data_IF_523248494328
#
_entry.id   IF_523248494328
#
_cell.length_a   1.000
_cell.length_b   1.000
_cell.length_c   1.000
_cell.angle_alpha   90.00
_cell.angle_beta   90.00
_cell.angle_gamma   90.00
#
_symmetry.space_group_name_H-M   'P 1'
#
loop_
_entity.id
_entity.type
_entity.pdbx_description
1 polymer ?
#
# COMPACT_ATOMS: atom_id res chain seq x y z
N UNK A 1 6.89 7.02 -8.31
CA UNK A 1 7.94 6.18 -8.79
C UNK A 1 9.09 5.69 -7.88
N UNK A 2 8.95 4.45 -7.42
CA UNK A 2 10.15 4.13 -6.88
C UNK A 2 11.29 3.77 -7.58
N UNK A 3 12.08 5.04 -7.52
CA UNK A 3 12.81 4.90 -8.94
C UNK A 3 13.60 4.22 -9.06
N UNK A 4 14.43 3.19 -8.37
CA UNK A 4 14.81 2.06 -8.90
C UNK A 4 14.63 0.86 -9.31
N UNK A 5 13.48 0.23 -9.74
CA UNK A 5 12.15 -0.27 -10.47
C UNK A 5 11.78 0.03 -11.93
N UNK A 6 12.74 -0.19 -12.90
CA UNK A 6 12.36 0.02 -14.10
C UNK A 6 10.80 -0.13 -14.98
N UNK A 7 9.82 0.42 -15.78
CA UNK A 7 9.12 0.19 -15.32
C UNK A 7 8.56 -1.75 -16.61
N UNK A 8 8.66 -2.58 -15.24
CA UNK A 8 8.39 -3.49 -15.67
C UNK A 8 6.93 -4.16 -15.71
N UNK A 9 6.29 -4.51 -16.84
CA UNK A 9 4.70 -4.74 -16.72
C UNK A 9 3.84 -3.85 -17.41
N UNK A 10 4.30 -2.45 -16.97
CA UNK A 10 2.93 -1.62 -17.95
C UNK A 10 3.67 -0.40 -17.89
N UNK A 11 3.80 0.83 -18.27
CA UNK A 11 3.58 2.74 -18.41
C UNK A 11 3.14 2.87 -17.32
N UNK A 12 3.81 4.13 -17.37
CA UNK A 12 3.61 4.77 -15.97
C UNK A 12 1.58 5.27 -16.16
N UNK A 13 1.78 5.80 -17.33
CA UNK A 13 0.47 6.41 -17.77
C UNK A 13 -0.59 4.95 -17.52
N UNK A 14 -0.25 3.91 -18.27
CA UNK A 14 -1.58 2.19 -18.02
C UNK A 14 -1.27 2.31 -16.89
N UNK A 15 -0.36 2.25 -15.56
CA UNK A 15 -0.52 2.21 -14.40
C UNK A 15 -1.75 2.89 -13.68
N UNK A 16 -2.05 4.39 -13.68
CA UNK A 16 -2.72 5.37 -13.60
C UNK A 16 -3.97 5.65 -13.98
N UNK A 17 -3.85 4.53 -15.15
CA UNK A 17 -5.58 4.74 -15.73
C UNK A 17 -6.12 3.16 -15.17
N UNK A 18 -5.31 2.39 -14.67
CA UNK A 18 -5.75 0.96 -14.38
C UNK A 18 -5.99 1.51 -12.75
N UNK A 19 -5.54 2.89 -12.39
CA UNK A 19 -6.20 3.15 -10.94
C UNK A 19 -7.25 3.93 -10.98
N UNK A 20 -7.36 4.69 -11.86
CA UNK A 20 -8.38 5.96 -12.28
C UNK A 20 -9.88 4.77 -12.47
N UNK A 21 -9.59 3.75 -13.20
CA UNK A 21 -10.92 2.91 -13.61
C UNK A 21 -11.30 1.84 -12.24
N UNK A 22 -10.22 1.25 -11.67
CA UNK A 22 -10.48 0.72 -9.88
C UNK A 22 -11.04 1.75 -9.85
N UNK A 23 -10.86 3.13 -9.31
CA UNK A 23 -11.68 3.88 -8.60
C UNK A 23 -12.82 3.89 -8.96
N UNK A 24 -13.48 4.30 -10.13
CA UNK A 24 -15.00 4.08 -10.34
C UNK A 24 -15.51 2.91 -9.85
N UNK A 25 -14.98 1.30 -10.32
CA UNK A 25 -15.25 0.47 -9.96
C UNK A 25 -15.86 0.41 -8.21
N UNK A 26 -14.52 1.39 -7.85
CA UNK A 26 -14.68 1.29 -6.17
C UNK A 26 -15.72 2.03 -6.04
N UNK A 27 -15.83 3.10 -6.61
CA UNK A 27 -17.40 3.99 -6.04
C UNK A 27 -18.32 3.59 -6.46
N UNK A 28 -18.47 2.83 -7.73
CA UNK A 28 -20.46 2.27 -7.93
C UNK A 28 -20.22 0.95 -7.01
N UNK A 29 -19.46 -0.08 -6.43
CA UNK A 29 -19.41 -1.14 -5.10
C UNK A 29 -20.30 -0.48 -4.00
N UNK A 30 -19.36 1.31 -3.56
CA UNK A 30 -19.84 1.63 -2.46
C UNK A 30 -21.36 2.18 -2.31
N UNK A 31 -21.63 2.69 -3.59
CA UNK A 31 -23.39 3.46 -3.97
C UNK A 31 -23.80 2.15 -4.05
N UNK A 32 -23.61 0.93 -4.53
CA UNK A 32 -24.65 -0.23 -4.43
C UNK A 32 -25.01 -0.89 -3.03
N UNK A 33 -23.59 -0.74 -2.30
CA UNK A 33 -23.70 -0.86 -0.66
C UNK A 33 -24.12 0.05 0.23
N UNK A 34 -24.72 1.13 -0.04
CA UNK A 34 -24.47 2.93 1.10
C UNK A 34 -25.61 2.45 1.74
N UNK A 35 -26.25 1.37 2.01
CA UNK A 35 -26.53 1.05 3.71
C UNK A 35 -25.96 0.40 4.54
N UNK A 36 -24.58 0.32 3.69
CA UNK A 36 -23.52 -0.18 4.89
C UNK A 36 -21.56 0.86 5.05
N UNK A 37 -21.98 1.42 3.47
CA UNK A 37 -20.73 2.45 3.28
C UNK A 37 -21.03 3.33 2.65
N UNK A 38 -20.36 4.36 3.62
CA UNK A 38 -20.60 5.69 2.97
C UNK A 38 -19.48 5.99 1.91
N UNK A 39 -20.19 6.52 0.57
CA UNK A 39 -19.32 6.83 -0.39
C UNK A 39 -18.12 7.76 -0.04
N UNK A 40 -16.94 7.29 -0.80
CA UNK A 40 -15.88 8.48 -0.28
C UNK A 40 -15.44 8.60 -1.44
N UNK A 41 -15.11 10.49 -1.85
CA UNK A 41 -14.68 10.71 -3.16
C UNK A 41 -12.93 10.10 -3.33
N UNK A 42 -12.36 9.76 -4.13
CA UNK A 42 -11.25 9.02 -4.50
C UNK A 42 -10.31 10.03 -4.99
N UNK A 43 -9.19 9.93 -4.88
CA UNK A 43 -8.08 10.83 -5.42
C UNK A 43 -7.04 10.09 -5.77
N UNK A 44 -6.40 10.74 -7.40
CA UNK A 44 -4.94 9.83 -7.04
C UNK A 44 -4.10 10.56 -7.41
N UNK A 45 -3.13 10.62 -6.74
CA UNK A 45 -1.86 11.83 -6.34
C UNK A 45 -0.76 10.69 -6.75
N UNK A 46 0.25 11.42 -7.27
CA UNK A 46 1.49 11.00 -7.77
C UNK A 46 2.63 11.58 -6.98
N UNK A 47 3.16 11.27 -6.57
CA UNK A 47 4.39 11.96 -5.32
C UNK A 47 5.45 11.39 -5.76
N UNK A 48 6.91 11.90 -5.80
CA UNK A 48 8.45 12.28 -5.67
C UNK A 48 8.68 11.42 -4.63
N UNK A 49 8.24 11.94 -3.00
CA UNK A 49 8.54 11.47 -2.01
C UNK A 49 8.17 9.89 -1.40
N UNK A 50 9.58 9.73 -0.99
CA UNK A 50 9.52 7.93 -1.03
C UNK A 50 9.07 7.35 0.56
N UNK A 51 8.92 7.89 1.32
CA UNK A 51 8.29 7.94 2.70
C UNK A 51 6.85 8.42 3.21
N UNK A 52 6.40 7.49 4.12
CA UNK A 52 5.03 8.07 4.32
C UNK A 52 4.61 9.20 4.98
N UNK A 53 6.08 9.52 6.09
CA UNK A 53 6.08 10.81 6.45
C UNK A 53 5.81 11.85 5.64
N UNK A 54 6.48 12.00 4.98
CA UNK A 54 7.06 12.70 3.35
C UNK A 54 5.33 12.69 3.28
N UNK A 55 5.10 11.85 2.75
CA UNK A 55 3.50 11.93 1.85
C UNK A 55 2.63 12.47 2.61
N UNK A 56 2.62 11.86 4.23
CA UNK A 56 1.75 12.16 4.64
C UNK A 56 1.41 13.97 5.27
N UNK A 57 3.18 14.83 5.51
CA UNK A 57 3.49 16.03 4.69
C UNK A 57 3.45 16.69 4.26
N UNK A 58 3.17 16.09 2.48
CA UNK A 58 3.07 16.59 1.40
C UNK A 58 1.35 16.68 1.46
N UNK A 59 0.44 15.82 2.20
CA UNK A 59 -0.97 16.13 1.86
C UNK A 59 -1.43 17.03 3.01
N UNK A 60 -1.00 16.98 3.89
CA UNK A 60 -1.50 18.08 5.19
C UNK A 60 -0.87 19.70 4.21
N UNK A 61 -0.14 19.43 3.86
CA UNK A 61 0.66 21.13 3.32
C UNK A 61 -0.33 21.40 2.09
N UNK A 62 -1.05 20.30 1.66
CA UNK A 62 -1.75 21.21 0.46
C UNK A 62 -3.36 21.56 0.61
N UNK A 63 -3.49 22.52 -0.51
CA UNK A 63 -4.51 23.23 -0.17
C UNK A 63 -6.24 22.54 -0.59
N UNK A 64 -5.83 21.51 -0.64
CA UNK A 64 -7.26 20.45 -0.83
C UNK A 64 -7.94 19.87 0.24
N UNK A 65 -6.93 19.83 1.14
CA UNK A 65 -7.99 19.05 2.34
C UNK A 65 -8.14 19.70 3.90
N UNK A 66 -8.65 19.74 4.63
CA UNK A 66 -8.63 20.40 5.80
C UNK A 66 -7.46 20.31 6.28
N UNK A 67 -7.39 21.43 7.26
CA UNK A 67 -6.28 21.86 8.16
C UNK A 67 -6.01 20.70 9.10
N UNK A 68 -4.60 19.88 9.22
CA UNK A 68 -4.43 18.85 9.95
C UNK A 68 -5.42 17.61 9.45
N UNK A 69 -5.16 16.98 8.55
CA UNK A 69 -5.75 15.96 8.02
C UNK A 69 -5.15 14.51 8.92
N UNK A 70 -6.14 13.64 9.85
CA UNK A 70 -5.88 12.06 10.40
C UNK A 70 -5.25 11.20 9.09
N UNK A 71 -4.48 10.81 8.69
CA UNK A 71 -4.28 9.95 7.97
C UNK A 71 -4.16 8.22 8.38
N UNK A 72 -4.93 7.74 7.63
CA UNK A 72 -4.59 6.10 7.67
C UNK A 72 -4.61 5.34 6.64
N UNK A 73 -2.88 4.90 6.44
CA UNK A 73 -2.46 4.36 5.40
C UNK A 73 -2.74 3.01 6.09
N UNK A 74 -3.50 1.99 4.65
CA UNK A 74 -3.48 0.89 4.35
C UNK A 74 -2.07 0.22 3.63
N UNK A 75 -1.67 -0.81 4.89
CA UNK A 75 -0.28 -1.29 3.92
C UNK A 75 -0.32 -2.71 4.53
N UNK A 76 0.99 -3.73 4.24
CA UNK A 76 0.71 -4.94 4.24
C UNK A 76 1.91 -5.40 5.62
N UNK A 77 1.79 -5.88 6.09
CA UNK A 77 2.74 -6.08 7.68
C UNK A 77 4.25 -6.21 6.73
N UNK A 78 4.91 -6.70 5.70
CA UNK A 78 5.92 -6.65 4.87
C UNK A 78 6.23 -4.66 4.67
N UNK A 79 5.40 -3.88 4.48
CA UNK A 79 5.83 -2.70 4.52
C UNK A 79 5.67 -1.92 6.11
N UNK A 80 4.94 -2.94 7.25
CA UNK A 80 5.41 -2.15 8.29
C UNK A 80 6.40 -2.31 9.43
N UNK A 81 7.26 -3.69 8.85
CA UNK A 81 8.33 -3.97 8.93
C UNK A 81 9.91 -2.88 8.35
N UNK A 82 9.20 -2.58 7.20
CA UNK A 82 10.12 -1.22 6.64
C UNK A 82 9.89 -0.44 6.91
N UNK A 83 8.67 0.30 7.72
CA UNK A 83 8.31 1.33 7.96
C UNK A 83 9.20 1.57 9.08
N UNK A 84 9.40 0.51 9.79
CA UNK A 84 10.22 0.72 11.42
C UNK A 84 11.38 -0.17 11.20
N UNK A 85 12.28 0.45 10.41
CA UNK A 85 13.72 -0.37 9.65
C UNK A 85 14.88 0.78 10.04
N UNK A 86 15.23 0.58 10.85
CA UNK A 86 15.82 2.24 11.18
C UNK A 86 16.99 2.43 9.88
N UNK A 87 17.36 1.40 9.16
CA UNK A 87 18.12 1.40 7.61
C UNK A 87 17.71 2.56 7.19
N UNK A 88 16.81 3.12 7.05
CA UNK A 88 15.83 3.96 6.16
C UNK A 88 15.81 5.30 6.95
N UNK A 89 16.25 5.33 8.13
CA UNK A 89 16.06 6.74 8.35
C UNK A 89 17.34 6.93 9.20
N UNK A 90 18.79 6.74 8.22
CA UNK A 90 20.20 7.29 8.54
C UNK A 90 20.47 8.46 8.80
N UNK A 91 19.47 9.77 7.84
CA UNK A 91 19.75 10.98 8.61
C UNK A 91 19.27 11.59 9.83
N UNK A 92 18.82 10.64 10.52
CA UNK A 92 18.32 10.51 11.86
C UNK A 92 18.95 9.86 13.29
N UNK A 93 19.15 10.65 14.51
CA UNK A 93 19.05 10.31 15.46
C UNK A 93 18.48 10.40 16.81
N UNK A 94 17.84 9.71 17.70
CA UNK A 94 17.50 8.26 17.24
C UNK A 94 16.82 8.04 15.38
N UNK A 95 17.31 6.53 14.91
CA UNK A 95 17.25 6.47 13.59
C UNK A 95 14.97 6.93 13.59
N UNK A 96 13.87 6.22 14.57
CA UNK A 96 12.92 6.25 14.48
C UNK A 96 12.17 7.93 15.17
N UNK A 97 13.60 8.87 15.23
CA UNK A 97 12.43 10.21 15.67
C UNK A 97 12.31 10.97 14.12
N UNK A 98 12.65 10.66 12.67
CA UNK A 98 12.24 10.69 11.92
C UNK A 98 10.50 10.29 11.53
N UNK A 99 9.93 9.24 12.47
CA UNK A 99 9.02 8.74 12.65
C UNK A 99 7.49 9.65 13.42
N UNK A 100 8.58 10.65 14.05
CA UNK A 100 7.57 11.78 15.27
C UNK A 100 6.93 12.46 14.92
N UNK A 101 7.05 13.07 13.78
CA UNK A 101 5.84 14.13 12.71
C UNK A 101 4.72 13.18 12.27
N UNK A 102 4.61 11.89 12.12
CA UNK A 102 3.87 10.95 11.47
C UNK A 102 2.82 10.46 12.52
N UNK A 103 3.53 9.60 14.01
CA UNK A 103 2.84 9.26 14.69
C UNK A 103 2.08 10.44 15.94
N UNK A 104 2.92 11.93 15.93
CA UNK A 104 2.22 13.06 16.88
C UNK A 104 1.28 13.59 16.01
N UNK A 105 0.97 13.44 14.92
CA UNK A 105 -0.38 13.80 13.50
C UNK A 105 -1.40 13.34 14.47
N UNK A 106 -1.26 11.92 15.02
CA UNK A 106 -2.08 11.00 15.10
C UNK A 106 -2.75 10.02 14.37
N UNK A 107 -1.68 9.98 13.09
CA UNK A 107 -1.86 8.81 11.96
C UNK A 107 -1.99 7.77 12.37
N UNK A 108 -2.05 6.51 11.58
CA UNK A 108 -2.43 5.50 12.14
C UNK A 108 -1.90 4.23 10.31
N UNK A 109 -1.61 3.08 11.06
CA UNK A 109 -1.54 2.17 9.98
C UNK A 109 -2.03 1.02 10.30
N UNK A 110 -3.21 0.68 9.16
CA UNK A 110 -3.81 -0.17 9.32
C UNK A 110 -3.61 -1.56 8.58
N UNK A 111 -2.62 -2.55 9.41
CA UNK A 111 -2.02 -3.47 8.79
C UNK A 111 -2.34 -4.22 8.27
N UNK A 112 -2.56 -5.16 7.25
CA UNK A 112 -2.92 -6.27 6.94
C UNK A 112 -1.91 -7.42 6.90
N UNK A 113 -2.37 -8.47 7.58
CA UNK A 113 -1.69 -9.50 7.91
C UNK A 113 -1.47 -10.04 6.87
N UNK A 114 0.25 -10.58 6.76
CA UNK A 114 -0.19 -11.81 5.27
C UNK A 114 1.00 -12.95 5.84
N UNK A 115 0.85 -13.84 6.17
CA UNK A 115 1.38 -14.95 7.05
C UNK A 115 1.75 -15.76 5.72
N UNK A 116 3.16 -15.85 5.73
CA UNK A 116 3.51 -16.67 4.57
C UNK A 116 4.74 -17.10 4.79
N UNK A 117 5.98 -17.42 3.76
CA UNK A 117 7.68 -18.21 4.46
C UNK A 117 7.99 -17.22 4.62
N UNK A 118 7.94 -16.10 4.20
CA UNK A 118 8.82 -15.15 4.21
C UNK A 118 8.89 -14.27 5.49
N UNK A 119 7.59 -13.95 5.95
CA UNK A 119 6.94 -12.80 7.22
C UNK A 119 6.51 -13.72 8.29
N UNK A 120 6.74 -14.72 8.44
CA UNK A 120 6.18 -15.62 9.63
C UNK A 120 5.12 -16.13 9.52
N UNK A 121 4.32 -16.51 10.49
CA UNK A 121 3.45 -16.78 11.40
C UNK A 121 2.49 -15.46 11.62
N UNK A 122 0.95 -15.60 11.93
CA UNK A 122 0.28 -14.69 12.22
C UNK A 122 0.58 -14.17 13.59
N UNK A 123 1.08 -15.25 14.57
CA UNK A 123 1.14 -15.24 15.80
C UNK A 123 2.88 -14.34 15.65
N UNK A 124 3.82 -14.58 15.19
CA UNK A 124 5.16 -13.89 15.11
C UNK A 124 4.67 -12.19 14.18
N UNK A 125 3.57 -12.07 13.84
CA UNK A 125 3.23 -10.64 13.16
C UNK A 125 2.66 -9.74 14.19
N UNK A 126 1.61 -10.81 15.10
CA UNK A 126 1.01 -9.98 15.96
C UNK A 126 2.40 -9.54 17.29
N UNK A 127 3.34 -10.08 17.38
CA UNK A 127 4.61 -9.94 18.38
C UNK A 127 4.94 -8.88 17.97
N UNK A 128 4.89 -8.41 16.91
CA UNK A 128 5.80 -7.06 16.69
C UNK A 128 5.40 -6.04 17.24
N UNK A 129 3.43 -5.81 17.15
CA UNK A 129 3.35 -4.74 17.97
C UNK A 129 3.27 -4.44 19.08
N UNK A 130 3.69 -6.34 19.91
CA UNK A 130 3.75 -6.38 21.26
C UNK A 130 5.13 -5.81 21.80
N UNK A 131 6.58 -6.25 21.21
CA UNK A 131 7.62 -5.59 20.96
C UNK A 131 7.71 -4.04 21.23
N UNK A 132 6.72 -3.31 20.21
CA UNK A 132 7.30 -1.89 20.17
C UNK A 132 6.25 -1.32 21.86
N UNK A 133 5.36 -1.64 21.83
CA UNK A 133 4.78 -1.37 22.99
C UNK A 133 5.44 -1.54 24.38
N UNK A 134 6.14 -2.73 23.89
CA UNK A 134 7.18 -3.18 25.53
C UNK A 134 8.33 -2.43 25.87
N UNK A 135 8.70 -1.73 24.68
CA UNK A 135 9.84 -0.99 23.81
C UNK A 135 11.14 -1.25 24.12
N UNK A 136 11.16 -2.50 22.92
CA UNK A 136 11.83 -3.02 22.75
C UNK A 136 12.75 -2.21 21.63
N UNK A 137 11.89 -1.77 20.74
CA UNK A 137 12.97 -0.42 19.57
C UNK A 137 13.15 0.77 20.19
N UNK A 138 13.00 1.72 21.88
CA UNK A 138 12.82 2.66 22.28
C UNK A 138 15.10 2.65 22.31
N UNK A 139 15.38 1.80 21.80
CA UNK A 139 17.22 1.98 21.27
C UNK A 139 17.06 2.45 20.02
N UNK A 140 16.61 2.64 19.34
CA UNK A 140 15.81 3.19 17.95
C UNK A 140 15.16 4.65 17.84
N UNK A 141 14.72 4.70 19.09
CA UNK A 141 13.72 6.14 19.50
C UNK A 141 12.63 5.43 18.95
N UNK A 142 11.71 4.72 18.88
CA UNK A 142 10.95 4.16 18.86
C UNK A 142 9.83 4.44 19.92
N UNK A 143 8.31 5.04 20.16
CA UNK A 143 7.63 5.21 21.42
C UNK A 143 7.15 4.11 21.68
N UNK A 144 6.76 3.84 23.01
CA UNK A 144 5.56 2.33 23.06
C UNK A 144 4.22 2.89 22.77
N UNK A 145 3.80 4.17 22.58
CA UNK A 145 2.44 4.59 22.51
C UNK A 145 2.23 4.17 21.20
N UNK A 146 3.19 4.84 20.16
CA UNK A 146 2.56 3.95 18.89
C UNK A 146 2.25 3.29 18.47
N UNK A 147 2.40 1.93 19.43
CA UNK A 147 1.62 0.50 18.82
C UNK A 147 0.07 0.63 19.45
N UNK A 148 -0.73 1.92 19.77
CA UNK A 148 -1.91 2.10 19.47
C UNK A 148 -2.29 2.37 18.25
N UNK A 149 -1.70 3.48 17.37
CA UNK A 149 -1.97 3.84 15.91
C UNK A 149 -1.60 2.73 15.23
N UNK A 150 -0.98 1.42 15.54
CA UNK A 150 -1.49 -0.28 14.77
C UNK A 150 -2.22 -0.71 14.55
N UNK A 151 -3.23 -0.84 13.43
CA UNK A 151 -4.18 -1.66 13.76
C UNK A 151 -4.18 -2.63 12.84
N UNK A 152 -3.71 -3.84 13.43
CA UNK A 152 -3.63 -4.90 12.96
C UNK A 152 -5.27 -5.71 12.62
N UNK A 153 -5.42 -6.25 10.73
CA UNK A 153 -6.39 -6.29 10.66
C UNK A 153 -5.93 -8.09 10.10
N UNK A 154 -6.52 -9.53 10.07
CA UNK A 154 -6.26 -10.69 9.85
C UNK A 154 -6.47 -10.47 8.36
N UNK A 155 -5.59 -11.77 7.49
CA UNK A 155 -5.67 -12.02 6.12
C UNK A 155 -7.00 -12.23 5.65
N UNK A 156 -7.26 -11.96 4.56
CA UNK A 156 -8.38 -12.06 3.88
C UNK A 156 -8.55 -13.93 3.69
N UNK A 157 -9.74 -14.40 4.30
CA UNK A 157 -9.72 -15.88 4.24
C UNK A 157 -10.09 -16.25 3.00
N UNK A 158 -10.14 -15.38 1.76
CA UNK A 158 -10.79 -15.96 0.17
C UNK A 158 -9.35 -15.76 -0.77
N UNK A 159 -8.61 -16.04 0.04
CA UNK A 159 -6.59 -16.18 -1.30
C UNK A 159 -6.42 -14.49 -1.50
N UNK A 160 -5.32 -14.55 -1.14
CA UNK A 160 -4.52 -13.39 -1.22
C UNK A 160 -4.32 -12.57 -3.01
N UNK A 161 -4.43 -11.80 -3.12
CA UNK A 161 -4.58 -11.22 -4.54
C UNK A 161 -2.88 -10.53 -4.47
N UNK A 162 -2.22 -10.88 -5.51
CA UNK A 162 -0.73 -10.09 -6.36
C UNK A 162 -1.26 -9.85 -7.45
N UNK A 163 -0.54 -8.25 -8.01
CA UNK A 163 -0.22 -8.25 -9.20
C UNK A 163 0.48 -9.58 -10.07
N UNK A 164 1.63 -10.07 -9.57
CA UNK A 164 2.70 -11.31 -10.14
C UNK A 164 1.65 -12.27 -10.36
N UNK A 165 0.20 -12.51 -10.17
CA UNK A 165 -1.13 -13.63 -9.90
C UNK A 165 -1.36 -12.71 -11.50
N UNK A 166 -1.83 -11.73 -11.29
CA UNK A 166 -2.93 -10.92 -12.47
C UNK A 166 -1.63 -11.32 -13.77
N UNK A 167 -0.76 -10.49 -13.95
CA UNK A 167 0.11 -10.57 -14.89
C UNK A 167 0.07 -12.36 -15.23
N UNK A 168 0.82 -13.32 -14.50
CA UNK A 168 0.23 -14.19 -14.95
C UNK A 168 -0.68 -14.95 -15.43
N UNK A 169 -1.68 -14.67 -15.41
CA UNK A 169 -3.33 -14.83 -16.06
C UNK A 169 -3.61 -14.42 -17.00
N UNK A 170 -3.22 -13.14 -17.27
CA UNK A 170 -3.24 -12.12 -18.46
C UNK A 170 -2.40 -12.46 -19.36
N UNK A 171 -1.37 -12.84 -18.98
CA UNK A 171 -0.39 -13.41 -20.15
C UNK A 171 -0.93 -14.68 -20.84
N UNK A 172 -1.54 -15.50 -19.68
CA UNK A 172 -2.20 -16.79 -20.13
C UNK A 172 -3.44 -17.07 -21.31
N UNK A 173 -3.91 -16.02 -21.23
CA UNK A 173 -5.17 -15.05 -21.60
C UNK A 173 -6.53 -15.79 -20.90
N UNK A 174 -5.83 -16.08 -19.10
CA UNK A 174 -6.90 -16.83 -18.50
C UNK A 174 -7.63 -15.52 -17.71
N UNK A 175 -8.64 -15.02 -18.77
CA UNK A 175 -9.46 -13.93 -18.25
C UNK A 175 -10.29 -14.12 -17.46
N UNK A 176 -10.96 -15.64 -16.85
CA UNK A 176 -11.55 -15.91 -15.76
C UNK A 176 -10.81 -16.02 -14.40
N UNK A 177 -9.79 -15.97 -14.44
CA UNK A 177 -8.32 -16.03 -13.15
C UNK A 177 -8.48 -14.60 -13.28
N UNK A 178 -8.11 -13.57 -14.03
CA UNK A 178 -7.78 -11.93 -14.43
C UNK A 178 -9.50 -11.54 -13.40
N UNK A 179 -10.58 -12.25 -13.86
CA UNK A 179 -11.53 -11.44 -12.80
C UNK A 179 -11.89 -11.86 -11.99
N UNK A 180 -11.59 -13.00 -11.03
CA UNK A 180 -11.28 -13.39 -10.01
C UNK A 180 -10.55 -12.26 -9.51
N UNK A 181 -9.52 -11.98 -9.67
CA UNK A 181 -8.78 -11.09 -8.98
C UNK A 181 -8.46 -9.57 -8.49
N UNK A 182 -9.26 -8.92 -9.53
CA UNK A 182 -9.51 -7.44 -10.01
C UNK A 182 -10.71 -7.18 -10.54
N UNK A 183 -11.29 -6.45 -10.40
CA UNK A 183 -12.70 -5.65 -10.75
C UNK A 183 -12.64 -5.65 -12.09
N UNK A 184 -14.23 -5.88 -12.67
CA UNK A 184 -14.97 -5.89 -14.21
C UNK A 184 -14.40 -5.05 -15.06
N UNK A 185 -13.96 -3.65 -15.24
CA UNK A 185 -13.44 -3.10 -15.66
C UNK A 185 -11.72 -2.79 -16.14
N UNK A 186 -11.30 -2.65 -14.83
CA UNK A 186 -10.17 -3.38 -14.72
C UNK A 186 -9.62 -4.45 -15.36
N UNK A 187 -10.34 -5.52 -15.66
CA UNK A 187 -9.93 -6.96 -16.23
C UNK A 187 -10.20 -6.90 -17.96
N UNK A 188 -10.93 -5.89 -17.95
CA UNK A 188 -11.75 -5.29 -19.37
C UNK A 188 -10.40 -4.25 -20.26
N UNK A 189 -9.83 -3.40 -19.52
CA UNK A 189 -8.73 -2.52 -19.60
C UNK A 189 -8.00 -3.40 -19.99
N UNK A 190 -7.23 -4.21 -19.40
CA UNK A 190 -6.43 -5.09 -19.19
C UNK A 190 -6.30 -6.02 -20.37
N UNK A 191 -7.38 -6.54 -20.95
CA UNK A 191 -7.46 -7.35 -21.82
C UNK A 191 -7.71 -7.00 -23.56
N UNK A 192 -8.37 -5.58 -23.54
CA UNK A 192 -8.84 -4.16 -24.45
C UNK A 192 -7.33 -3.52 -24.71
N UNK A 193 -6.54 -3.49 -23.93
CA UNK A 193 -4.90 -2.43 -24.43
C UNK A 193 -3.80 -3.80 -24.06
N UNK A 194 -4.29 -5.18 -24.12
CA UNK A 194 -3.25 -6.03 -24.13
C UNK A 194 -2.03 -5.84 -23.35
N UNK A 195 -2.37 -5.38 -21.69
CA UNK A 195 -1.12 -5.42 -20.96
C UNK A 195 -1.21 -6.89 -20.64
N UNK A 196 0.79 -7.03 -20.62
CA UNK A 196 1.06 -7.99 -20.16
C UNK A 196 1.10 -9.01 -21.26
N UNK A 197 0.80 -8.86 -22.39
CA UNK A 197 0.93 -10.13 -23.07
C UNK A 197 2.42 -10.68 -23.64
N UNK A 198 3.26 -9.06 -23.53
CA UNK A 198 4.99 -9.51 -24.23
C UNK A 198 5.95 -9.73 -22.73
N UNK A 199 7.05 -10.61 -23.28
CA UNK A 199 7.49 -10.80 -21.65
C UNK A 199 7.90 -9.56 -20.96
N UNK A 200 8.15 -9.75 -20.23
CA UNK A 200 8.71 -8.56 -19.13
C UNK A 200 10.61 -8.23 -19.11
N UNK A 201 10.78 -8.99 -20.27
CA UNK A 201 12.20 -8.09 -20.99
C UNK A 201 11.97 -6.70 -20.82
N UNK A 202 12.63 -6.25 -20.20
CA UNK A 202 12.32 -4.34 -20.47
C UNK A 202 13.01 -4.15 -21.29
N UNK A 203 12.64 -3.25 -22.18
CA UNK A 203 13.12 -2.68 -23.29
C UNK A 203 14.45 -1.99 -22.24
N UNK A 204 15.74 -2.24 -22.64
CA UNK A 204 16.55 -1.35 -22.54
C UNK A 204 16.72 -0.16 -23.36
N UNK A 205 15.89 0.70 -22.70
CA UNK A 205 16.40 1.60 -23.68
C UNK A 205 17.46 2.45 -23.33
N UNK A 206 17.84 2.24 -24.84
CA UNK A 206 19.62 2.50 -25.17
C UNK A 206 19.61 4.19 -25.28
#
# INVERSE_FOLDING_TARGET
MNADKAPSAAAFEQRLTLMTVFAGDLIQSLKAQSDKYSVVPVDIGVTTVPYYTDKSAAIASSAWYPDSPKHIHLVGYDTLTRFFAAKYYKDFNPPFSALDPYFDAGHRLRVTLRPDDDYGSEAEQQEFVQSLENGDMERYGGKREWAKQLDLVPPNPKAGVSSTKVRKAAKAGDWSKVHELCTEDVMQYVKSEKLYDEDDRGAKMA
#
